data_IF_352150308489
#
_entry.id   IF_352150308489
#
_cell.length_a   1.000
_cell.length_b   1.000
_cell.length_c   1.000
_cell.angle_alpha   90.00
_cell.angle_beta   90.00
_cell.angle_gamma   90.00
#
_symmetry.space_group_name_H-M   'P 1'
#
loop_
_entity.id
_entity.type
_entity.pdbx_description
1 polymer ?
#
# COMPACT_ATOMS: atom_id res chain seq x y z
N UNK A 1 14.16 -4.37 5.29
CA UNK A 1 12.88 -4.75 4.55
C UNK A 1 13.23 -4.70 3.23
N UNK A 2 13.45 -3.92 2.83
CA UNK A 2 13.13 -3.96 0.77
C UNK A 2 14.52 -4.82 0.03
N UNK A 3 15.54 -5.01 1.13
CA UNK A 3 16.47 -6.34 0.70
C UNK A 3 15.97 -7.44 0.64
N UNK A 4 15.70 -7.98 2.14
CA UNK A 4 14.75 -9.32 2.43
C UNK A 4 13.55 -9.47 0.99
N UNK A 5 12.84 -8.38 0.68
CA UNK A 5 12.01 -8.73 -0.31
C UNK A 5 12.52 -9.24 -1.10
N UNK A 6 13.08 -8.09 -1.85
CA UNK A 6 14.12 -8.29 -3.12
C UNK A 6 14.48 -9.37 -3.17
N UNK A 7 15.65 -9.90 -2.63
CA UNK A 7 16.02 -11.32 -2.60
C UNK A 7 15.29 -12.54 -2.25
N UNK A 8 14.04 -12.63 -1.11
CA UNK A 8 13.05 -13.42 -1.98
C UNK A 8 12.33 -13.75 -3.02
N UNK A 9 11.89 -12.48 -3.38
CA UNK A 9 11.26 -12.48 -4.95
C UNK A 9 12.42 -12.94 -5.91
N UNK A 10 13.40 -12.74 -6.12
CA UNK A 10 14.38 -13.23 -7.15
C UNK A 10 14.15 -14.48 -7.00
N UNK A 11 14.84 -14.75 -5.85
CA UNK A 11 15.05 -16.42 -5.27
C UNK A 11 13.71 -17.17 -5.77
N UNK A 12 12.39 -16.99 -5.64
CA UNK A 12 11.35 -18.39 -5.30
C UNK A 12 10.49 -17.67 -7.05
N UNK A 13 10.47 -15.98 -7.07
CA UNK A 13 9.10 -15.87 -8.24
C UNK A 13 9.93 -16.31 -9.65
N UNK A 14 9.08 -16.44 -10.41
CA UNK A 14 9.49 -16.47 -11.71
C UNK A 14 9.82 -14.89 -12.82
N UNK A 15 10.69 -15.30 -12.97
CA UNK A 15 11.34 -14.02 -13.62
C UNK A 15 11.01 -13.52 -14.67
N UNK A 16 10.71 -14.81 -15.61
CA UNK A 16 9.60 -14.52 -16.78
C UNK A 16 8.50 -13.54 -16.72
N UNK A 17 8.00 -13.50 -15.47
CA UNK A 17 6.58 -12.92 -15.00
C UNK A 17 6.94 -11.67 -15.15
N UNK A 18 6.04 -10.86 -16.26
CA UNK A 18 6.37 -9.37 -16.32
C UNK A 18 6.10 -8.40 -14.93
N UNK A 19 5.11 -9.10 -14.49
CA UNK A 19 4.14 -8.73 -12.60
C UNK A 19 5.59 -8.93 -11.83
N UNK A 20 6.18 -9.27 -11.94
CA UNK A 20 6.89 -9.94 -10.81
C UNK A 20 8.23 -8.21 -10.80
N UNK A 21 8.76 -8.32 -12.25
CA UNK A 21 9.17 -6.89 -12.27
C UNK A 21 8.93 -5.66 -12.05
N UNK A 22 7.35 -5.39 -12.11
CA UNK A 22 6.56 -4.23 -12.38
C UNK A 22 6.53 -3.89 -10.77
N UNK A 23 6.36 -4.87 -10.07
CA UNK A 23 6.11 -4.67 -8.90
C UNK A 23 7.23 -4.17 -7.65
N UNK A 24 8.62 -5.27 -8.04
CA UNK A 24 10.10 -5.05 -7.44
C UNK A 24 10.45 -3.48 -8.03
N UNK A 25 10.33 -3.27 -9.21
CA UNK A 25 10.88 -2.04 -9.94
C UNK A 25 10.56 -0.78 -9.09
N UNK A 26 9.28 -0.75 -8.57
CA UNK A 26 7.89 0.21 -7.90
C UNK A 26 8.41 0.35 -6.85
N UNK A 27 8.28 -0.98 -6.66
CA UNK A 27 8.85 -1.07 -4.52
C UNK A 27 10.17 -0.54 -4.45
N UNK A 28 11.25 -0.84 -5.05
CA UNK A 28 12.78 -0.35 -5.09
C UNK A 28 13.00 1.20 -5.42
N UNK A 29 11.65 2.00 -6.66
CA UNK A 29 12.16 2.61 -7.09
C UNK A 29 11.57 3.93 -5.89
N UNK A 30 10.65 3.60 -4.84
CA UNK A 30 10.11 4.41 -4.32
C UNK A 30 10.85 3.97 -3.06
N UNK A 31 11.42 3.11 -3.10
CA UNK A 31 12.68 2.84 -1.66
C UNK A 31 13.78 4.00 -1.83
N UNK A 32 14.09 3.83 -3.30
CA UNK A 32 15.22 4.82 -3.94
C UNK A 32 14.82 6.08 -3.07
N UNK A 33 13.62 6.77 -3.73
CA UNK A 33 13.17 8.05 -2.47
C UNK A 33 13.14 8.13 -1.44
N UNK A 34 12.64 7.19 -1.04
CA UNK A 34 12.83 7.51 0.77
C UNK A 34 14.12 7.40 1.11
N UNK A 35 15.14 6.53 0.10
CA UNK A 35 16.67 6.74 0.77
C UNK A 35 17.21 7.98 0.58
N UNK A 36 16.90 8.41 -0.46
CA UNK A 36 17.39 10.07 -0.80
C UNK A 36 16.81 10.64 0.17
N UNK A 37 15.48 10.92 0.53
CA UNK A 37 15.07 11.47 1.68
C UNK A 37 15.71 11.46 3.10
N UNK A 38 15.77 10.27 3.34
CA UNK A 38 16.38 9.83 4.69
C UNK A 38 18.13 10.34 5.20
N UNK A 39 18.70 10.05 3.77
CA UNK A 39 19.83 10.14 3.24
C UNK A 39 20.19 11.57 3.30
N UNK A 40 19.35 12.81 3.16
CA UNK A 40 19.75 13.78 3.56
C UNK A 40 19.31 14.61 4.88
N UNK A 41 18.57 13.68 5.39
CA UNK A 41 17.48 14.13 7.07
C UNK A 41 19.08 13.59 7.73
N UNK A 42 20.10 12.58 7.56
CA UNK A 42 20.79 12.37 8.56
C UNK A 42 21.99 12.69 8.30
N UNK A 43 22.92 12.38 7.36
CA UNK A 43 23.77 13.04 6.37
C UNK A 43 24.26 14.21 6.57
N UNK A 44 23.30 14.95 5.85
CA UNK A 44 23.70 16.42 5.30
C UNK A 44 22.82 17.28 6.19
N UNK A 45 22.17 16.62 7.43
CA UNK A 45 21.64 16.91 8.58
C UNK A 45 20.71 18.49 8.02
N UNK A 46 20.30 18.21 7.01
CA UNK A 46 18.79 18.92 6.70
C UNK A 46 17.57 18.17 7.00
N UNK A 47 17.20 18.62 8.37
CA UNK A 47 15.81 18.38 9.06
C UNK A 47 14.46 18.72 8.20
N UNK A 48 14.29 19.22 6.70
CA UNK A 48 13.42 19.14 5.70
C UNK A 48 13.22 18.12 4.70
N UNK A 49 15.02 17.74 4.75
CA UNK A 49 14.89 16.41 3.67
C UNK A 49 14.93 16.53 2.29
N UNK A 50 13.89 15.45 1.83
CA UNK A 50 13.81 16.47 0.41
C UNK A 50 12.50 16.96 0.29
N UNK A 51 12.17 18.54 -0.79
CA UNK A 51 11.06 18.78 -0.81
C UNK A 51 9.73 17.78 -0.87
N UNK A 52 8.73 18.69 -0.74
CA UNK A 52 7.54 17.64 -0.91
C UNK A 52 7.05 17.52 -2.12
N UNK A 53 7.69 18.53 -2.71
CA UNK A 53 7.54 18.24 -4.29
C UNK A 53 8.06 17.58 -5.26
N UNK A 54 9.66 17.70 -4.77
CA UNK A 54 10.07 16.89 -5.46
C UNK A 54 9.90 15.50 -4.88
N UNK A 55 9.77 15.25 -4.06
CA UNK A 55 9.29 13.50 -3.17
C UNK A 55 8.02 13.37 -4.52
N UNK A 56 7.12 14.46 -4.47
CA UNK A 56 5.96 13.83 -5.71
C UNK A 56 5.92 13.50 -6.69
N UNK A 57 6.79 14.69 -7.41
CA UNK A 57 7.21 14.70 -8.46
C UNK A 57 7.90 13.11 -9.06
N UNK A 58 8.78 12.39 -8.04
CA UNK A 58 9.38 11.37 -8.69
C UNK A 58 8.41 9.90 -8.32
N UNK A 59 7.54 10.33 -7.52
CA UNK A 59 6.44 9.22 -7.03
C UNK A 59 5.21 9.29 -8.30
N UNK A 60 4.91 10.92 -8.80
CA UNK A 60 4.07 10.76 -10.03
C UNK A 60 4.97 10.41 -11.68
N UNK A 61 6.28 10.15 -11.42
CA UNK A 61 6.92 9.83 -12.62
C UNK A 61 6.74 8.14 -12.42
N UNK A 62 6.91 7.59 -11.25
CA UNK A 62 7.27 6.11 -11.16
C UNK A 62 5.73 5.29 -11.42
N UNK A 63 4.54 6.19 -11.12
CA UNK A 63 3.49 5.72 -10.82
C UNK A 63 2.81 5.92 -12.18
N UNK A 64 2.62 6.99 -13.14
CA UNK A 64 2.42 6.94 -13.89
C UNK A 64 3.35 5.93 -15.29
N UNK A 65 4.54 6.06 -15.09
CA UNK A 65 5.01 4.94 -16.23
C UNK A 65 4.34 3.39 -15.86
N UNK A 66 4.52 3.17 -14.30
CA UNK A 66 3.77 1.65 -14.26
C UNK A 66 2.48 1.65 -14.83
N UNK A 67 1.77 2.87 -14.57
CA UNK A 67 0.16 2.87 -15.29
C UNK A 67 -0.11 2.82 -16.81
N UNK A 68 1.00 3.59 -17.49
CA UNK A 68 1.26 3.55 -18.76
C UNK A 68 1.94 1.84 -19.26
N UNK A 69 2.51 1.13 -18.68
CA UNK A 69 2.98 -0.04 -18.92
C UNK A 69 1.77 -0.92 -18.60
N UNK A 70 1.22 -0.85 -17.69
CA UNK A 70 0.36 -2.20 -17.49
C UNK A 70 -1.08 -1.67 -18.20
N UNK A 71 -1.37 -0.58 -18.97
CA UNK A 71 -2.15 -0.21 -19.86
C UNK A 71 -1.41 -1.22 -21.03
N UNK A 72 -0.70 -0.52 -21.55
CA UNK A 72 -0.23 -1.16 -23.05
C UNK A 72 0.50 -2.73 -22.58
N UNK A 73 0.32 -3.51 -21.67
CA UNK A 73 0.33 -4.82 -21.52
C UNK A 73 -1.01 -5.55 -21.67
N UNK A 74 -1.99 -5.21 -21.00
CA UNK A 74 -3.55 -5.32 -21.24
C UNK A 74 -3.85 -6.46 -22.55
N UNK A 75 -3.77 -7.43 -22.44
CA UNK A 75 -4.46 -8.18 -22.92
C UNK A 75 -5.66 -8.87 -23.27
N UNK A 76 -6.60 -8.56 -21.94
CA UNK A 76 -8.07 -8.51 -21.72
C UNK A 76 -8.62 -7.71 -21.08
N UNK A 77 -10.21 -7.43 -21.35
CA UNK A 77 -10.58 -6.13 -20.53
C UNK A 77 -10.42 -6.48 -19.39
N UNK A 78 -10.17 -7.55 -18.66
CA UNK A 78 -10.21 -8.03 -17.46
C UNK A 78 -9.55 -7.13 -16.90
N UNK A 79 -8.15 -6.90 -17.30
CA UNK A 79 -6.57 -5.76 -16.81
C UNK A 79 -7.26 -4.49 -16.75
N UNK A 80 -8.02 -4.11 -17.06
CA UNK A 80 -8.47 -2.32 -17.06
C UNK A 80 -9.82 -2.17 -16.76
N UNK A 81 -10.54 -3.06 -16.19
CA UNK A 81 -11.92 -2.88 -15.91
C UNK A 81 -12.02 -2.76 -14.36
N UNK A 82 -12.68 -1.49 -13.40
CA UNK A 82 -12.76 -1.24 -12.58
C UNK A 82 -14.27 -1.83 -11.87
N UNK A 83 -13.50 -3.05 -11.06
CA UNK A 83 -14.81 -3.76 -9.84
C UNK A 83 -15.23 -3.07 -8.94
N UNK A 84 -16.47 -3.16 -8.75
CA UNK A 84 -16.87 -2.85 -7.56
C UNK A 84 -17.12 -3.71 -6.54
N UNK A 85 -16.50 -3.32 -5.58
CA UNK A 85 -17.06 -4.62 -4.32
C UNK A 85 -18.08 -4.97 -4.14
N UNK A 86 -18.64 -6.33 -3.47
CA UNK A 86 -20.31 -6.57 -3.52
C UNK A 86 -21.08 -6.23 -4.48
N UNK A 87 -20.92 -5.67 -5.35
CA UNK A 87 -21.88 -5.41 -6.96
C UNK A 87 -21.06 -6.65 -8.07
N UNK A 88 -21.81 -7.67 -8.26
CA UNK A 88 -21.36 -8.41 -9.77
C UNK A 88 -21.20 -7.55 -10.74
N UNK A 89 -22.62 -6.94 -10.97
CA UNK A 89 -22.69 -6.50 -12.31
C UNK A 89 -22.32 -5.02 -12.54
N UNK A 90 -21.69 -4.58 -11.72
CA UNK A 90 -21.00 -3.28 -11.73
C UNK A 90 -19.54 -3.47 -11.78
N UNK A 91 -19.17 -3.39 -13.48
CA UNK A 91 -17.92 -3.17 -13.55
C UNK A 91 -18.08 -1.75 -14.50
N UNK A 92 -17.11 -0.95 -14.82
CA UNK A 92 -16.99 -0.12 -15.18
C UNK A 92 -15.71 -0.24 -16.57
N UNK A 93 -15.48 -0.41 -17.48
CA UNK A 93 -14.00 -0.16 -18.49
C UNK A 93 -13.52 1.22 -18.52
N UNK A 94 -12.44 0.79 -18.04
CA UNK A 94 -11.57 2.34 -17.98
C UNK A 94 -11.29 3.09 -19.01
N UNK A 95 -11.18 4.31 -19.31
CA UNK A 95 -10.46 4.44 -20.80
C UNK A 95 -8.71 4.69 -20.43
N UNK A 96 -8.04 4.49 -21.06
CA UNK A 96 -6.36 4.47 -20.67
C UNK A 96 -6.42 5.72 -20.18
N UNK A 97 -6.76 6.85 -20.13
CA UNK A 97 -6.68 7.98 -19.03
C UNK A 97 -7.32 7.39 -17.58
N UNK A 98 -8.21 7.41 -17.65
CA UNK A 98 -9.04 6.75 -16.10
C UNK A 98 -8.54 5.69 -15.66
N UNK A 99 -7.76 4.60 -16.35
CA UNK A 99 -6.85 3.58 -15.98
C UNK A 99 -5.80 4.25 -15.34
N UNK A 100 -5.02 4.96 -16.01
CA UNK A 100 -3.50 5.59 -15.43
C UNK A 100 -3.88 6.43 -14.69
N UNK A 101 -4.72 7.21 -14.37
CA UNK A 101 -5.58 7.93 -13.19
C UNK A 101 -5.46 7.33 -12.30
N UNK A 102 -6.15 6.33 -12.32
CA UNK A 102 -6.68 5.16 -10.88
C UNK A 102 -5.21 4.90 -10.38
N UNK A 103 -4.40 4.27 -11.41
CA UNK A 103 -3.06 3.65 -10.65
C UNK A 103 -2.13 4.37 -10.42
N UNK A 104 -2.31 5.98 -10.61
CA UNK A 104 -1.15 6.82 -10.30
C UNK A 104 -1.90 6.97 -8.61
N UNK A 105 -3.53 7.29 -8.65
CA UNK A 105 -4.22 7.89 -7.34
C UNK A 105 -4.14 6.63 -6.08
N UNK A 106 -3.79 5.06 -6.84
CA UNK A 106 -3.69 3.98 -6.03
C UNK A 106 -2.30 4.17 -5.11
N UNK A 107 -1.31 3.93 -6.18
CA UNK A 107 -0.06 3.89 -5.99
C UNK A 107 0.50 5.06 -4.84
N UNK A 108 0.73 6.60 -5.19
CA UNK A 108 0.79 7.45 -4.58
C UNK A 108 0.47 7.51 -3.41
N UNK A 109 -1.06 7.49 -3.54
CA UNK A 109 -2.24 7.42 -2.18
C UNK A 109 -1.63 6.28 -1.41
N UNK A 110 -1.88 5.68 -1.84
CA UNK A 110 -1.33 4.62 -0.65
C UNK A 110 0.16 4.76 -0.32
N UNK A 111 1.37 4.77 -1.15
CA UNK A 111 2.21 4.81 -0.57
C UNK A 111 2.16 6.01 0.37
N UNK A 112 1.68 7.52 0.35
CA UNK A 112 1.90 8.48 1.10
C UNK A 112 1.14 7.96 2.58
N UNK A 113 -0.39 7.30 2.08
CA UNK A 113 -0.93 6.81 3.38
C UNK A 113 0.01 5.95 4.71
N UNK A 114 0.53 5.09 4.11
CA UNK A 114 1.23 4.29 4.88
C UNK A 114 2.57 5.02 5.41
N UNK A 115 3.15 6.24 4.72
CA UNK A 115 4.08 7.06 5.44
C UNK A 115 3.58 8.05 6.38
N UNK A 116 2.60 8.28 6.43
CA UNK A 116 1.93 9.02 7.61
C UNK A 116 1.12 8.19 8.64
N UNK A 117 0.96 7.11 8.23
CA UNK A 117 0.67 5.93 9.76
C UNK A 117 2.03 5.69 10.26
N UNK A 118 3.22 5.91 10.21
CA UNK A 118 4.80 5.53 9.98
C UNK A 118 5.19 6.29 11.21
N UNK A 119 4.40 7.10 12.18
CA UNK A 119 4.36 7.59 13.41
C UNK A 119 4.54 6.89 14.67
N UNK A 120 4.69 6.47 15.00
CA UNK A 120 4.37 5.42 16.38
C UNK A 120 4.77 3.88 15.90
N UNK A 121 5.65 3.26 17.02
CA UNK A 121 6.41 2.14 17.08
C UNK A 121 5.31 1.02 16.51
N UNK A 122 6.06 0.51 15.69
CA UNK A 122 4.82 -1.03 14.49
C UNK A 122 3.53 -0.86 14.43
N UNK A 123 2.96 0.66 14.12
CA UNK A 123 1.95 1.29 13.73
C UNK A 123 1.33 1.22 12.40
N UNK A 124 2.79 0.82 11.32
CA UNK A 124 2.16 0.87 10.30
C UNK A 124 2.57 -0.72 9.41
N UNK A 125 3.81 -1.23 9.94
CA UNK A 125 3.99 -2.36 9.72
C UNK A 125 3.31 -3.33 10.18
N UNK A 126 2.56 -3.72 10.85
CA UNK A 126 1.58 -5.04 11.21
C UNK A 126 0.33 -4.76 10.20
N UNK A 127 -0.64 -3.80 9.74
CA UNK A 127 -1.55 -3.15 9.08
C UNK A 127 -0.74 -3.29 7.51
N UNK A 128 0.53 -3.04 7.44
CA UNK A 128 1.04 -3.75 5.88
C UNK A 128 1.10 -5.16 5.72
N UNK A 129 1.30 -5.73 7.05
CA UNK A 129 2.13 -7.20 7.05
C UNK A 129 0.81 -8.19 6.80
N UNK A 130 -0.57 -7.50 7.56
CA UNK A 130 -1.68 -8.32 7.05
C UNK A 130 -2.42 -7.96 5.98
N UNK A 131 -2.11 -6.55 5.27
CA UNK A 131 -2.80 -6.23 3.92
C UNK A 131 -2.42 -6.94 2.91
N UNK A 132 -0.87 -7.16 2.92
CA UNK A 132 0.27 -7.64 2.31
C UNK A 132 -0.82 -9.23 1.89
N UNK A 133 -0.55 -10.02 3.25
CA UNK A 133 -1.11 -11.38 3.26
C UNK A 133 -2.50 -11.64 2.76
N UNK A 134 -3.04 -10.56 3.14
CA UNK A 134 -4.40 -10.46 2.39
C UNK A 134 -4.58 -10.63 0.60
N UNK A 135 -3.69 -9.40 0.17
CA UNK A 135 -3.23 -9.71 -1.57
C UNK A 135 -2.77 -10.67 -2.01
N UNK A 136 -1.90 -11.46 -1.06
CA UNK A 136 -0.77 -12.83 -1.19
C UNK A 136 -2.19 -13.35 -1.91
N UNK A 137 -3.42 -13.86 -1.08
CA UNK A 137 -4.58 -14.85 -1.36
C UNK A 137 -5.32 -14.36 -2.59
N UNK A 138 -6.14 -13.12 -2.72
CA UNK A 138 -6.37 -12.56 -3.64
C UNK A 138 -5.33 -12.75 -5.35
N UNK A 139 -4.19 -12.46 -5.24
CA UNK A 139 -3.50 -12.97 -6.26
C UNK A 139 -2.97 -14.59 -6.77
N UNK A 140 -3.02 -15.65 -5.48
CA UNK A 140 -3.03 -16.52 -6.25
C UNK A 140 -4.57 -17.03 -6.56
N UNK A 141 -5.96 -16.54 -6.19
CA UNK A 141 -7.12 -17.18 -6.47
C UNK A 141 -7.10 -16.37 -7.71
N UNK A 142 -6.60 -15.18 -8.66
CA UNK A 142 -6.70 -14.41 -9.96
C UNK A 142 -6.18 -15.53 -10.57
N UNK A 143 -4.96 -15.32 -10.14
CA UNK A 143 -3.80 -16.24 -10.97
C UNK A 143 -4.17 -17.99 -10.77
N UNK A 144 -5.11 -18.30 -10.73
CA UNK A 144 -5.59 -19.76 -10.67
C UNK A 144 -7.16 -19.72 -11.52
N UNK A 145 -7.20 -20.43 -12.55
CA UNK A 145 -8.20 -20.46 -13.34
C UNK A 145 -9.43 -21.18 -12.26
N UNK A 146 -9.33 -22.12 -11.62
CA UNK A 146 -10.27 -22.73 -11.25
C UNK A 146 -10.73 -21.89 -10.22
N UNK A 147 -10.04 -21.53 -9.51
CA UNK A 147 -10.18 -20.60 -8.18
C UNK A 147 -11.16 -19.31 -8.49
N UNK A 148 -10.42 -18.42 -9.86
CA UNK A 148 -11.25 -17.99 -10.47
C UNK A 148 -12.73 -17.98 -11.06
N UNK A 149 -12.92 -18.75 -11.68
CA UNK A 149 -13.85 -19.07 -11.82
C UNK A 149 -14.93 -19.36 -11.13
N UNK A 150 -14.34 -19.97 -9.97
CA UNK A 150 -15.17 -20.62 -8.55
C UNK A 150 -16.04 -19.40 -7.77
N UNK A 151 -15.03 -18.41 -7.56
CA UNK A 151 -15.31 -17.20 -7.02
C UNK A 151 -15.71 -16.14 -7.91
N UNK A 152 -15.48 -16.18 -9.10
CA UNK A 152 -16.47 -15.18 -9.75
C UNK A 152 -15.55 -13.85 -9.73
N UNK A 153 -14.16 -13.96 -9.77
CA UNK A 153 -13.54 -12.90 -9.98
C UNK A 153 -12.16 -13.00 -11.03
N UNK A 154 -11.81 -11.78 -11.87
CA UNK A 154 -11.15 -12.14 -13.23
C UNK A 154 -10.50 -12.91 -13.10
N UNK A 155 -9.83 -13.14 -13.94
CA UNK A 155 -8.71 -14.69 -14.03
C UNK A 155 -7.81 -13.93 -14.74
N UNK A 156 -6.33 -13.64 -14.15
CA UNK A 156 -5.22 -12.81 -14.58
C UNK A 156 -3.76 -13.74 -14.69
N UNK A 157 -3.08 -14.19 -15.94
CA UNK A 157 -2.48 -15.33 -16.18
C UNK A 157 -1.35 -14.82 -15.40
N UNK A 158 -0.90 -15.35 -14.40
CA UNK A 158 0.62 -14.92 -14.50
C UNK A 158 0.40 -14.31 -12.54
N UNK A 159 -0.53 -13.19 -12.17
CA UNK A 159 -1.00 -12.96 -11.20
C UNK A 159 -0.40 -13.33 -9.70
N UNK A 160 -0.29 -15.22 -9.79
CA UNK A 160 0.02 -15.74 -8.88
C UNK A 160 1.62 -16.00 -8.43
N UNK A 161 2.17 -15.71 -9.24
CA UNK A 161 3.36 -14.97 -8.46
C UNK A 161 3.77 -13.60 -7.71
N UNK A 162 2.59 -12.84 -7.70
CA UNK A 162 2.55 -11.80 -6.82
C UNK A 162 2.37 -12.45 -5.19
N UNK A 163 1.61 -13.66 -5.24
CA UNK A 163 1.70 -14.23 -3.65
C UNK A 163 3.36 -14.55 -3.20
N UNK A 164 4.35 -14.95 -4.08
CA UNK A 164 5.24 -15.00 -3.11
C UNK A 164 5.95 -13.39 -2.86
N UNK A 165 5.77 -12.21 -3.98
CA UNK A 165 6.46 -10.95 -3.38
C UNK A 165 5.54 -10.47 -2.06
N UNK A 166 4.52 -10.97 -2.44
CA UNK A 166 3.50 -10.53 -0.91
C UNK A 166 4.03 -11.27 0.47
N UNK A 167 4.38 -12.62 0.06
CA UNK A 167 4.95 -13.43 1.29
C UNK A 167 6.20 -12.70 1.80
N UNK A 168 7.00 -12.38 1.01
CA UNK A 168 8.55 -11.83 1.13
C UNK A 168 8.03 -10.67 1.63
N UNK A 169 7.14 -9.63 1.50
CA UNK A 169 6.88 -8.12 2.35
C UNK A 169 6.17 -8.80 3.09
N UNK A 170 5.40 -10.14 3.63
CA UNK A 170 5.00 -9.88 5.01
C UNK A 170 5.57 -10.62 6.23
N UNK A 171 7.04 -11.87 5.66
CA UNK A 171 7.67 -12.20 6.72
C UNK A 171 8.89 -11.23 6.40
N UNK A 172 9.36 -10.26 5.93
CA UNK A 172 10.24 -9.35 5.92
C UNK A 172 9.53 -8.18 7.10
N UNK A 173 8.45 -7.62 6.80
CA UNK A 173 7.79 -7.24 7.91
C UNK A 173 7.18 -7.47 9.14
N UNK A 174 7.22 -8.97 9.08
CA UNK A 174 7.35 -9.42 10.80
C UNK A 174 8.62 -9.45 11.08
N UNK A 175 9.45 -9.96 10.55
CA UNK A 175 11.23 -9.42 10.88
C UNK A 175 11.39 -8.32 11.53
N UNK A 176 11.11 -7.58 10.73
CA UNK A 176 11.07 -6.08 11.17
C UNK A 176 10.47 -5.59 12.61
N UNK A 177 9.42 -6.02 12.52
CA UNK A 177 8.51 -5.99 13.52
C UNK A 177 9.06 -6.62 14.90
N UNK A 178 9.89 -7.57 14.95
CA UNK A 178 10.59 -7.87 16.18
C UNK A 178 11.14 -7.01 16.40
N UNK A 179 12.28 -6.29 15.96
CA UNK A 179 13.23 -4.81 16.21
C UNK A 179 12.42 -3.75 15.94
N UNK A 180 11.03 -3.45 15.34
CA UNK A 180 10.51 -2.17 16.21
C UNK A 180 8.86 -2.24 16.77
N UNK A 181 8.80 -3.53 17.12
CA UNK A 181 7.92 -3.37 18.58
C UNK A 181 8.35 -2.38 19.82
N UNK A 182 7.51 -1.33 20.44
CA UNK A 182 7.62 -0.68 21.52
C UNK A 182 8.00 -1.66 22.52
N UNK A 183 9.63 -1.11 23.05
CA UNK A 183 9.95 0.16 22.85
C UNK A 183 10.78 -0.12 21.23
N UNK A 184 11.29 0.72 19.91
CA UNK A 184 11.71 0.00 19.08
C UNK A 184 13.13 0.42 18.68
N UNK A 185 14.25 -0.65 18.67
CA UNK A 185 15.22 -0.58 17.88
C UNK A 185 15.75 -0.45 16.87
N UNK A 186 14.96 -0.14 15.57
CA UNK A 186 15.00 0.34 14.78
C UNK A 186 13.67 1.04 13.88
N UNK A 187 13.96 2.30 13.11
CA UNK A 187 12.74 2.69 12.72
C UNK A 187 12.81 2.70 10.73
N UNK A 188 11.47 2.36 10.73
CA UNK A 188 11.57 2.06 8.88
C UNK A 188 11.76 3.11 8.30
N UNK A 189 11.49 4.45 8.46
CA UNK A 189 11.79 5.73 7.45
C UNK A 189 10.80 5.78 6.45
N UNK A 190 11.65 6.95 5.64
CA UNK A 190 10.62 7.11 4.42
C UNK A 190 11.34 6.04 3.14
N UNK A 191 12.47 5.32 3.37
CA UNK A 191 12.50 4.08 2.56
C UNK A 191 11.40 2.65 3.05
N UNK A 192 11.02 2.68 4.10
CA UNK A 192 10.05 1.32 3.90
C UNK A 192 9.09 1.93 4.06
N UNK A 193 8.32 3.05 4.62
CA UNK A 193 6.85 3.63 4.30
C UNK A 193 6.81 3.75 2.98
N UNK A 194 7.40 4.48 2.10
CA UNK A 194 6.73 4.84 1.03
C UNK A 194 7.12 3.40 0.02
N UNK A 195 7.95 2.26 -0.12
CA UNK A 195 8.45 1.52 -0.88
C UNK A 195 6.87 0.38 -0.53
N UNK A 196 6.97 0.26 0.74
CA UNK A 196 5.81 -0.65 1.02
C UNK A 196 4.29 0.01 0.62
N UNK A 197 4.05 1.02 1.15
CA UNK A 197 2.68 1.57 0.89
C UNK A 197 2.51 1.37 -0.93
N UNK A 198 3.66 1.89 -1.94
CA UNK A 198 3.54 1.78 -3.23
C UNK A 198 3.58 -0.07 -3.31
N UNK A 199 4.32 -0.79 -2.54
CA UNK A 199 3.92 -1.99 -3.27
C UNK A 199 2.54 -2.51 -2.92
N UNK A 200 2.05 -2.02 -2.02
CA UNK A 200 1.07 -2.82 -1.67
C UNK A 200 -0.49 -2.24 -2.82
N UNK A 201 -0.43 -0.87 -3.24
CA UNK A 201 -0.80 -0.28 -4.26
C UNK A 201 -0.70 -0.75 -6.10
N UNK A 202 0.55 -1.34 -5.99
CA UNK A 202 0.61 -1.88 -7.52
C UNK A 202 -0.13 -3.10 -7.68
N UNK A 203 0.43 -4.41 -6.59
CA UNK A 203 -0.50 -5.09 -6.32
C UNK A 203 -1.62 -5.40 -6.25
N UNK A 204 -2.07 -4.36 -5.76
CA UNK A 204 -3.92 -4.34 -5.94
C UNK A 204 -4.19 -3.95 -7.37
N UNK A 205 -3.79 -2.89 -8.13
CA UNK A 205 -3.62 -2.73 -9.19
C UNK A 205 -3.94 -3.86 -10.00
N UNK A 206 -2.92 -4.90 -10.21
CA UNK A 206 -2.40 -5.83 -10.72
C UNK A 206 -3.56 -7.33 -10.90
N UNK A 207 -4.04 -7.42 -9.35
CA UNK A 207 -4.92 -8.17 -8.92
C UNK A 207 -6.51 -7.97 -8.81
N UNK A 208 -6.69 -6.32 -9.57
CA UNK A 208 -8.17 -5.98 -9.37
C UNK A 208 -8.78 -5.76 -8.08
N UNK A 209 -7.99 -5.38 -7.32
CA UNK A 209 -8.01 -4.80 -5.90
C UNK A 209 -8.29 -3.83 -5.38
N UNK A 210 -8.22 -2.94 -6.02
CA UNK A 210 -8.39 -1.65 -5.87
C UNK A 210 -8.79 -0.77 -4.87
N UNK A 211 -10.48 -1.15 -4.79
CA UNK A 211 -11.35 -0.75 -4.06
C UNK A 211 -11.63 -1.77 -2.80
N UNK A 212 -10.76 -2.95 -2.43
CA UNK A 212 -10.66 -4.07 -1.85
C UNK A 212 -9.29 -3.27 -0.79
N UNK A 213 -8.80 -2.98 -1.59
CA UNK A 213 -7.47 -2.17 -1.00
C UNK A 213 -7.39 -0.99 -0.06
N UNK A 214 -8.66 -0.05 -0.56
CA UNK A 214 -9.25 0.90 0.35
C UNK A 214 -10.26 0.51 1.25
N UNK A 215 -10.43 -0.65 1.48
CA UNK A 215 -10.81 -1.06 2.57
C UNK A 215 -10.32 -1.82 3.47
N UNK A 216 -9.45 -2.82 3.10
CA UNK A 216 -8.49 -3.62 3.79
C UNK A 216 -7.17 -2.52 4.55
N UNK A 217 -7.33 -1.48 3.61
CA UNK A 217 -6.14 -0.50 3.84
C UNK A 217 -6.47 0.62 4.38
N UNK A 218 -8.18 0.46 5.23
CA UNK A 218 -9.00 1.44 5.69
C UNK A 218 -8.25 2.39 6.75
N UNK A 219 -7.34 1.68 7.79
CA UNK A 219 -6.52 2.36 8.73
C UNK A 219 -5.27 3.61 7.99
N UNK A 220 -4.53 2.85 6.93
CA UNK A 220 -3.96 3.88 6.38
C UNK A 220 -4.91 5.33 5.33
N UNK A 221 -6.02 4.78 4.94
CA UNK A 221 -7.17 5.78 4.36
C UNK A 221 -7.30 6.71 5.45
N UNK A 222 -7.84 6.36 6.63
CA UNK A 222 -8.61 6.94 7.40
C UNK A 222 -7.04 8.06 8.40
N UNK A 223 -5.92 7.75 8.51
CA UNK A 223 -4.70 8.45 9.14
C UNK A 223 -4.46 9.17 7.77
N UNK A 224 -4.41 9.29 6.33
CA UNK A 224 -4.14 10.08 5.52
C UNK A 224 -5.65 11.03 5.16
N UNK A 225 -7.30 10.61 5.60
CA UNK A 225 -8.02 11.70 5.97
C UNK A 225 -8.08 12.81 6.33
N UNK A 226 -7.34 12.20 7.66
CA UNK A 226 -7.77 12.81 9.12
C UNK A 226 -6.42 14.34 8.66
N UNK A 227 -5.25 14.12 8.43
CA UNK A 227 -4.57 15.00 7.89
C UNK A 227 -5.19 15.41 6.68
N UNK A 228 -5.94 15.18 5.62
CA UNK A 228 -6.78 16.22 4.37
C UNK A 228 -7.48 16.88 5.08
N UNK A 229 -8.32 16.61 6.15
CA UNK A 229 -9.67 17.32 7.09
C UNK A 229 -8.86 18.43 7.80
N UNK A 230 -7.69 17.99 8.34
CA UNK A 230 -7.21 18.84 9.61
C UNK A 230 -6.60 20.45 8.51
N UNK A 231 -5.87 19.54 7.52
CA UNK A 231 -5.32 20.88 6.52
C UNK A 231 -6.20 22.03 5.74
N UNK A 232 -7.13 21.07 5.35
CA UNK A 232 -8.60 21.80 5.32
C UNK A 232 -8.61 22.36 5.58
N UNK A 233 -9.21 22.26 6.94
CA UNK A 233 -9.75 23.10 8.09
C UNK A 233 -8.85 24.54 8.33
N UNK A 234 -8.05 24.11 8.75
CA UNK A 234 -7.18 24.99 9.19
C UNK A 234 -6.81 25.98 8.21
N UNK A 235 -6.64 25.97 6.59
CA UNK A 235 -6.52 26.63 5.72
C UNK A 235 -7.48 27.73 5.49
N UNK A 236 -9.09 26.85 5.30
CA UNK A 236 -10.22 27.23 5.04
C UNK A 236 -10.71 28.21 6.25
N UNK A 237 -10.78 28.02 8.16
CA UNK A 237 -11.24 28.68 8.94
C UNK A 237 -10.54 28.93 10.03
N UNK A 238 -9.10 28.41 9.75
CA UNK A 238 -7.83 28.75 11.24
C UNK A 238 -7.91 27.84 12.17
N UNK A 239 -9.03 26.70 11.93
CA UNK A 239 -9.82 25.81 13.12
C UNK A 239 -8.87 24.46 13.33
N UNK A 240 -9.11 23.60 14.07
CA UNK A 240 -8.42 22.62 14.17
C UNK A 240 -9.75 21.43 14.27
N UNK A 241 -10.00 20.32 13.60
CA UNK A 241 -10.58 18.94 13.72
C UNK A 241 -10.68 18.19 15.17
N UNK A 242 -9.29 18.11 15.02
CA UNK A 242 -8.26 16.85 15.58
C UNK A 242 -7.68 17.71 16.44
N UNK A 243 -7.43 16.99 17.89
CA UNK A 243 -6.13 17.89 18.71
C UNK A 243 -4.93 18.30 17.74
N UNK A 244 -4.27 16.80 17.31
CA UNK A 244 -3.14 17.20 16.50
C UNK A 244 -3.86 15.72 15.19
N UNK A 245 -3.27 16.40 13.84
CA UNK A 245 -3.17 14.94 12.56
C UNK A 245 -1.69 14.45 12.55
N UNK A 246 -1.52 13.28 12.50
CA UNK A 246 -2.80 11.65 11.74
C UNK A 246 -3.61 11.53 13.15
N UNK A 247 -4.46 10.88 12.83
CA UNK A 247 -5.50 9.55 13.75
C UNK A 247 -4.66 9.70 15.36
N UNK A 248 -3.42 8.94 15.61
CA UNK A 248 -3.07 8.10 16.15
C UNK A 248 -2.14 9.32 17.73
N UNK A 249 -1.53 10.46 17.05
CA UNK A 249 -1.43 11.67 17.93
C UNK A 249 -2.84 12.56 18.29
N UNK A 250 -3.78 12.37 17.81
CA UNK A 250 -4.95 12.92 18.16
C UNK A 250 -5.64 11.63 19.59
N UNK A 251 -5.58 10.61 19.82
CA UNK A 251 -5.73 9.50 20.33
C UNK A 251 -4.41 9.63 21.90
N UNK A 252 -3.25 9.74 21.62
CA UNK A 252 -2.29 10.15 22.41
C UNK A 252 -2.79 11.15 23.12
N UNK A 253 -2.78 12.51 22.42
CA UNK A 253 -3.13 13.85 23.47
C UNK A 253 -4.51 13.34 24.06
N UNK A 254 -5.18 12.68 23.59
CA UNK A 254 -6.65 12.29 24.52
C UNK A 254 -6.67 11.39 25.76
N UNK A 255 -5.14 10.54 25.92
CA UNK A 255 -4.45 10.22 27.06
C UNK A 255 -4.28 8.15 26.95
N UNK A 256 -4.65 8.28 25.59
CA UNK A 256 -4.01 6.39 25.04
C UNK A 256 -2.83 6.35 25.60
N UNK A 257 -2.40 5.42 26.01
CA UNK A 257 -0.82 5.04 25.46
C UNK A 257 -0.44 4.63 24.00
N UNK A 258 0.56 4.85 23.46
CA UNK A 258 1.62 4.70 22.21
C UNK A 258 1.43 2.77 22.23
N UNK A 259 1.20 2.00 22.80
CA UNK A 259 1.33 0.73 22.81
C UNK A 259 -0.56 0.31 22.66
N UNK A 260 -1.47 1.44 23.75
CA UNK A 260 -2.68 1.18 23.54
C UNK A 260 -3.65 1.25 21.84
N UNK A 261 -2.93 2.34 21.26
CA UNK A 261 -3.56 3.09 20.28
C UNK A 261 -2.69 1.79 19.15
N UNK A 262 -1.38 1.69 18.99
CA UNK A 262 -1.03 0.68 18.34
C UNK A 262 -1.77 -0.94 17.86
N UNK A 263 -1.99 -1.43 19.35
CA UNK A 263 -2.99 -2.28 19.15
C UNK A 263 -4.33 -2.50 19.18
N UNK A 264 -4.66 -1.26 19.34
CA UNK A 264 -6.19 -1.53 18.75
C UNK A 264 -6.10 -0.56 17.48
N UNK A 265 -5.18 -0.19 16.77
CA UNK A 265 -5.45 -0.06 15.04
C UNK A 265 -5.03 -0.87 14.87
N UNK A 266 -4.04 -2.19 14.85
CA UNK A 266 -4.29 -3.63 14.67
C UNK A 266 -5.26 -4.32 14.69
N UNK A 267 -6.16 -4.19 15.07
CA UNK A 267 -7.45 -4.81 15.98
C UNK A 267 -8.61 -4.56 14.56
N UNK A 268 -8.17 -2.83 14.26
CA UNK A 268 -9.18 -2.55 13.44
C UNK A 268 -8.58 -3.26 11.89
N UNK A 269 -7.24 -3.09 11.90
CA UNK A 269 -7.22 -3.18 10.54
C UNK A 269 -7.31 -5.04 10.27
N UNK A 270 -7.31 -5.73 11.21
CA UNK A 270 -7.39 -6.77 11.02
C UNK A 270 -9.17 -7.83 10.36
N UNK A 271 -9.36 -6.45 11.23
CA UNK A 271 -11.64 -6.48 10.80
C UNK A 271 -11.72 -6.21 9.51
N UNK A 272 -10.96 -5.09 9.57
CA UNK A 272 -11.20 -4.31 7.81
C UNK A 272 -10.36 -5.60 6.97
N UNK A 273 -9.25 -6.27 7.00
CA UNK A 273 -8.48 -7.31 6.05
C UNK A 273 -9.70 -8.55 5.83
N UNK A 274 -10.54 -8.77 7.39
CA UNK A 274 -11.57 -10.06 7.07
C UNK A 274 -12.41 -9.29 6.08
N UNK A 275 -13.01 -8.33 6.35
CA UNK A 275 -14.05 -7.65 5.38
C UNK A 275 -13.54 -7.51 4.17
N UNK A 276 -12.58 -6.83 3.81
CA UNK A 276 -11.79 -7.15 2.61
C UNK A 276 -11.74 -8.67 1.82
N UNK A 277 -11.01 -9.48 2.40
CA UNK A 277 -11.50 -10.92 2.24
C UNK A 277 -12.80 -11.42 2.03
N UNK A 278 -13.93 -11.23 3.04
CA UNK A 278 -15.44 -11.23 2.88
C UNK A 278 -15.72 -11.39 1.49
N UNK A 279 -15.45 -10.43 0.74
CA UNK A 279 -15.85 -9.44 -0.63
C UNK A 279 -14.96 -10.52 -2.39
N UNK A 280 -14.54 -11.65 -1.60
CA UNK A 280 -14.44 -12.78 -2.94
C UNK A 280 -15.39 -13.69 -2.52
N UNK A 281 -16.66 -13.82 -1.89
CA UNK A 281 -17.55 -14.76 -1.88
C UNK A 281 -19.12 -14.07 -2.11
N UNK A 282 -18.88 -12.67 -1.59
CA UNK A 282 -19.77 -11.60 -1.62
C UNK A 282 -19.96 -11.16 -2.79
N UNK A 283 -19.25 -11.30 -3.96
CA UNK A 283 -19.65 -10.94 -5.19
C UNK A 283 -20.43 -11.67 -6.06
#
# INVERSE_FOLDING_TARGET
ILTSIAITTLLWGDLHNHYVWVVLLTTLGFGVIGWVDDYRKVVHRNPKGLSAKAKMFWQSIIALLVGVYLWNTATLPAHTELIVPFMKFLVFPLTAVGFIAMVYFVIVGTSNAVNLTDGLDGLAIMPTVMVSSALALFAYMAGNVVFAKYLGIPYIPGAGELAVFCGGVAGAGLAFLWFNAYPAEVFMGDVGALALGAALGVVAVIVRQELVLFIMGGLFVMEAVSVMIQVASFKLTGKRVFRMAPLHHHYELKGWKETQVVVRFWIITMMLVLLGLATLKLR
#
